data_IF_095055812578
#
_entry.id   IF_095055812578
#
_cell.length_a   1.000
_cell.length_b   1.000
_cell.length_c   1.000
_cell.angle_alpha   90.00
_cell.angle_beta   90.00
_cell.angle_gamma   90.00
#
_symmetry.space_group_name_H-M   'P 1'
#
loop_
_entity.id
_entity.type
_entity.pdbx_description
1 polymer ?
#
# COMPACT_ATOMS: atom_id res chain seq x y z
N UNK A 1 10.16 0.11 -0.08
CA UNK A 1 9.03 -0.27 -0.76
C UNK A 1 8.00 -1.15 0.22
N UNK A 2 6.64 -1.05 -0.28
CA UNK A 2 5.59 -2.08 0.53
C UNK A 2 6.19 -3.43 0.37
N UNK A 3 7.26 -3.90 0.55
CA UNK A 3 7.32 -5.43 -0.11
C UNK A 3 6.55 -6.56 0.81
N UNK A 4 6.01 -7.01 0.02
CA UNK A 4 4.95 -7.93 0.91
C UNK A 4 5.84 -9.31 0.74
N UNK A 5 6.21 -10.12 1.89
CA UNK A 5 7.26 -11.28 1.64
C UNK A 5 6.32 -12.44 0.56
N UNK A 6 5.21 -12.50 0.58
CA UNK A 6 4.09 -12.83 -0.20
C UNK A 6 2.73 -12.30 -0.75
N UNK A 7 2.23 -13.07 -1.46
CA UNK A 7 1.15 -12.53 -1.79
C UNK A 7 -0.21 -12.65 -0.70
N UNK A 8 -0.27 -13.45 0.25
CA UNK A 8 -1.27 -12.92 1.23
C UNK A 8 -0.73 -12.38 2.76
N UNK A 9 0.27 -11.87 2.68
CA UNK A 9 0.64 -10.18 3.37
C UNK A 9 0.26 -9.38 2.55
N UNK A 10 0.41 -9.36 0.98
CA UNK A 10 -0.26 -8.43 0.17
C UNK A 10 -1.44 -8.47 0.59
N UNK A 11 -1.98 -9.41 0.05
CA UNK A 11 -3.75 -9.56 0.26
C UNK A 11 -4.63 -9.05 1.86
N UNK A 12 -3.52 -9.39 3.04
CA UNK A 12 -4.20 -8.53 4.47
C UNK A 12 -3.54 -7.54 4.43
N UNK A 13 -2.71 -6.52 3.75
CA UNK A 13 -2.62 -5.43 4.02
C UNK A 13 -3.66 -4.72 2.84
N UNK A 14 -3.49 -5.15 1.86
CA UNK A 14 -5.18 -4.43 1.33
C UNK A 14 -6.21 -4.69 1.75
N UNK A 15 -6.45 -5.56 2.53
CA UNK A 15 -8.01 -5.72 2.92
C UNK A 15 -7.98 -4.77 4.00
N UNK A 16 -6.89 -4.81 4.88
CA UNK A 16 -7.15 -3.97 6.56
C UNK A 16 -6.84 -2.52 5.92
N UNK A 17 -6.10 -2.06 4.83
CA UNK A 17 -5.87 -0.32 4.59
C UNK A 17 -6.13 0.39 3.47
N UNK A 18 -6.15 -0.42 2.37
CA UNK A 18 -6.46 -0.27 0.99
C UNK A 18 -7.84 -0.34 1.02
N UNK A 19 -8.84 -1.15 1.83
CA UNK A 19 -10.29 -0.90 1.39
C UNK A 19 -10.97 0.30 2.14
N UNK A 20 -10.05 1.09 2.99
CA UNK A 20 -10.62 1.86 3.70
C UNK A 20 -9.95 3.22 3.46
N UNK A 21 -9.40 3.08 1.43
CA UNK A 21 -8.40 4.40 1.41
C UNK A 21 -9.23 5.83 1.28
N UNK A 22 -8.31 6.91 1.85
CA UNK A 22 -9.06 8.25 1.12
C UNK A 22 -9.54 8.15 0.22
N UNK A 23 -8.60 8.39 -0.93
CA UNK A 23 -9.09 8.27 -2.10
C UNK A 23 -9.41 6.96 -3.13
N UNK A 24 -10.25 6.39 -2.66
CA UNK A 24 -10.81 5.16 -3.25
C UNK A 24 -11.51 5.92 -3.96
N UNK A 25 -11.61 5.25 -5.33
CA UNK A 25 -12.49 5.21 -6.48
C UNK A 25 -12.44 3.91 -7.45
N UNK A 26 -14.03 4.28 -7.49
CA UNK A 26 -14.81 3.17 -8.41
C UNK A 26 -13.76 2.58 -9.84
N UNK A 27 -12.64 3.22 -10.17
CA UNK A 27 -12.21 3.71 -11.78
C UNK A 27 -11.22 2.24 -11.51
N UNK A 28 -10.96 1.92 -10.38
CA UNK A 28 -9.59 1.49 -10.13
C UNK A 28 -10.24 -0.45 -10.15
N UNK A 29 -9.54 -1.09 -10.63
CA UNK A 29 -9.99 -3.03 -10.61
C UNK A 29 -10.07 -3.19 -8.75
N UNK A 30 -9.23 -2.54 -8.08
CA UNK A 30 -8.94 -2.69 -6.41
C UNK A 30 -9.46 -1.23 -5.45
N UNK A 31 -9.95 -0.27 -6.32
CA UNK A 31 -10.45 1.12 -5.77
C UNK A 31 -9.32 1.86 -5.10
N UNK A 32 -7.92 1.40 -5.04
CA UNK A 32 -7.28 2.23 -4.36
C UNK A 32 -6.30 2.44 -5.44
N UNK A 33 -5.83 3.70 -5.54
CA UNK A 33 -4.78 3.90 -6.57
C UNK A 33 -3.34 3.51 -5.91
N UNK A 34 -3.12 3.48 -4.37
CA UNK A 34 -2.01 3.32 -3.85
C UNK A 34 -1.67 1.77 -4.53
N UNK A 35 -2.44 0.99 -4.07
CA UNK A 35 -2.44 -0.18 -4.65
C UNK A 35 -1.82 -0.53 -6.25
N UNK A 36 -2.65 -0.01 -6.74
CA UNK A 36 -2.37 0.37 -8.25
C UNK A 36 -0.72 0.52 -8.53
N UNK A 37 -0.72 1.44 -8.48
CA UNK A 37 1.06 1.96 -7.73
C UNK A 37 2.03 1.31 -7.70
N UNK A 38 1.44 0.43 -6.33
CA UNK A 38 2.24 -0.66 -6.11
C UNK A 38 2.21 -1.24 -6.62
N UNK A 39 1.62 -2.40 -7.29
CA UNK A 39 1.20 -3.22 -8.32
C UNK A 39 2.42 -2.68 -9.67
N UNK A 40 2.38 -1.81 -10.39
CA UNK A 40 2.74 -1.18 -11.18
C UNK A 40 4.72 -0.73 -11.35
N UNK A 41 4.62 -0.28 -9.59
CA UNK A 41 5.90 -0.11 -9.63
C UNK A 41 6.86 -0.57 -8.24
N UNK A 42 6.28 -1.78 -7.86
CA UNK A 42 6.90 -2.48 -6.95
C UNK A 42 8.11 -3.05 -7.04
N UNK A 43 8.39 -3.62 -8.23
CA UNK A 43 9.76 -4.43 -8.85
C UNK A 43 10.63 -3.09 -8.94
N UNK A 44 10.12 -2.52 -10.06
CA UNK A 44 11.69 -1.09 -10.15
C UNK A 44 11.82 -0.42 -9.03
N UNK A 45 10.84 -0.41 -8.09
CA UNK A 45 11.65 0.34 -6.60
C UNK A 45 11.91 -0.37 -5.44
N UNK A 46 11.94 -1.93 -6.01
CA UNK A 46 12.28 -2.58 -4.68
C UNK A 46 13.83 -2.33 -3.52
N UNK A 47 14.60 -1.95 -4.59
CA UNK A 47 15.83 -1.70 -4.29
C UNK A 47 16.42 -0.23 -4.17
N UNK A 48 15.46 1.24 -4.46
CA UNK A 48 15.52 2.49 -4.77
C UNK A 48 15.44 2.86 -3.32
N UNK A 49 15.93 3.67 -2.70
CA UNK A 49 15.53 4.09 -1.06
C UNK A 49 14.93 5.24 -1.23
N UNK A 50 14.50 5.56 -0.52
CA UNK A 50 13.40 7.39 -0.15
C UNK A 50 12.72 7.12 -1.66
N UNK A 51 12.30 6.44 -2.16
CA UNK A 51 11.50 6.58 -3.54
C UNK A 51 9.86 6.78 -2.75
N UNK A 52 8.92 7.29 -3.54
CA UNK A 52 7.44 7.78 -3.27
C UNK A 52 6.57 6.74 -2.49
N UNK A 53 6.65 5.29 -3.14
CA UNK A 53 5.49 4.59 -2.57
C UNK A 53 6.21 4.01 -0.75
N UNK A 54 7.68 4.66 -0.47
CA UNK A 54 7.68 4.40 0.54
C UNK A 54 7.40 5.79 1.99
N UNK A 55 7.14 6.86 1.11
CA UNK A 55 5.90 8.21 1.56
C UNK A 55 4.52 7.56 2.03
N UNK A 56 3.93 6.62 0.74
CA UNK A 56 2.85 6.14 0.89
C UNK A 56 2.59 5.19 2.08
N UNK A 57 3.54 4.16 1.94
CA UNK A 57 3.27 2.85 2.81
C UNK A 57 4.89 3.01 3.64
N UNK A 58 4.74 3.39 4.46
CA UNK A 58 6.33 4.03 5.53
C UNK A 58 6.14 2.42 6.07
N UNK A 59 7.68 2.37 5.94
CA UNK A 59 8.17 0.71 6.55
C UNK A 59 8.93 1.14 7.86
N UNK A 60 9.50 0.31 8.24
CA UNK A 60 10.39 -0.22 9.52
C UNK A 60 11.11 -1.64 9.62
N UNK A 61 12.22 -1.71 10.13
CA UNK A 61 12.47 -3.29 9.93
C UNK A 61 12.03 -3.93 10.50
N UNK A 62 10.50 -4.10 10.97
CA UNK A 62 9.58 -5.50 11.19
C UNK A 62 8.85 -5.13 10.19
N UNK A 63 8.82 -4.71 9.23
CA UNK A 63 7.37 -4.09 7.88
C UNK A 63 6.98 -3.18 7.61
N UNK A 64 5.88 -3.33 6.52
CA UNK A 64 4.81 -2.45 6.52
C UNK A 64 3.86 -1.89 7.00
N UNK A 65 4.03 0.04 7.63
CA UNK A 65 3.10 0.30 8.76
C UNK A 65 1.87 0.80 7.91
N UNK A 66 0.96 1.42 8.26
CA UNK A 66 0.16 1.71 7.85
C UNK A 66 -0.03 2.88 7.04
N UNK A 67 -0.88 2.47 5.62
CA UNK A 67 -0.96 3.72 4.51
C UNK A 67 -1.11 4.91 5.16
N UNK A 68 -0.65 5.97 4.98
CA UNK A 68 -0.69 7.35 5.05
C UNK A 68 -1.87 7.90 4.64
N UNK A 69 -2.97 7.30 3.70
CA UNK A 69 -4.39 7.29 3.04
C UNK A 69 -4.98 6.59 3.57
N UNK A 70 -5.19 5.57 4.79
CA UNK A 70 -6.37 4.82 5.51
C UNK A 70 -7.13 5.83 5.91
N UNK A 71 -7.75 5.68 5.76
CA UNK A 71 -9.07 6.33 6.47
C UNK A 71 -9.16 5.01 7.99
N UNK A 72 -9.23 5.91 9.18
CA UNK A 72 -9.99 4.30 10.23
C UNK A 72 -11.59 4.69 10.19
N UNK A 73 -12.15 3.96 9.80
CA UNK A 73 -13.36 3.59 10.94
C UNK A 73 -13.73 4.18 11.72
N UNK A 74 -14.04 5.47 11.88
CA UNK A 74 -14.57 5.98 13.03
C UNK A 74 -15.77 5.23 13.92
N UNK A 75 -14.88 4.87 14.70
CA UNK A 75 -16.27 4.20 15.75
C UNK A 75 -17.48 5.08 16.79
#
# INVERSE_FOLDING_TARGET
MGYFPNGTAGAAYFERYCSNCKNWTQREEDGCPIWGMHLADNYDLCNVEDNYLDKLIPRTEQGNKQCVMYLPEEG
#
